data_IF_701123758345
#
_entry.id   IF_701123758345
#
_cell.length_a   1.000
_cell.length_b   1.000
_cell.length_c   1.000
_cell.angle_alpha   90.00
_cell.angle_beta   90.00
_cell.angle_gamma   90.00
#
_symmetry.space_group_name_H-M   'P 1'
#
loop_
_entity.id
_entity.type
_entity.pdbx_description
1 polymer ?
#
# COMPACT_ATOMS: atom_id res chain seq x y z
N UNK A 1 -11.84 7.87 -5.19
CA UNK A 1 -11.69 6.33 -4.44
C UNK A 1 -10.92 6.89 -3.35
N UNK A 2 -9.89 7.69 -3.56
CA UNK A 2 -8.66 7.36 -2.58
C UNK A 2 -8.82 8.53 -2.27
N UNK A 3 -9.41 10.22 -1.95
CA UNK A 3 -9.87 11.03 -1.22
C UNK A 3 -10.03 10.86 0.06
N UNK A 4 -10.76 9.57 0.50
CA UNK A 4 -11.65 9.62 1.48
C UNK A 4 -10.63 8.82 2.70
N UNK A 5 -9.66 8.13 2.01
CA UNK A 5 -8.48 7.34 2.82
C UNK A 5 -7.24 8.31 3.11
N UNK A 6 -7.30 9.52 2.12
CA UNK A 6 -6.19 10.97 2.34
C UNK A 6 -6.86 11.67 3.92
N UNK A 7 -8.05 11.68 4.08
CA UNK A 7 -8.94 12.16 5.04
C UNK A 7 -8.81 11.18 6.11
N UNK A 8 -9.42 10.06 5.89
CA UNK A 8 -9.41 9.49 6.87
C UNK A 8 -8.19 8.90 8.05
N UNK A 9 -7.01 9.10 7.23
CA UNK A 9 -5.90 9.06 7.87
C UNK A 9 -5.10 10.03 8.94
N UNK A 10 -5.39 11.19 8.51
CA UNK A 10 -4.99 12.54 10.05
C UNK A 10 -5.77 12.45 10.95
N UNK A 11 -7.24 12.02 10.37
CA UNK A 11 -8.39 11.33 11.97
C UNK A 11 -7.77 10.51 12.92
N UNK A 12 -7.55 9.72 12.10
CA UNK A 12 -7.05 8.07 13.04
C UNK A 12 -5.40 8.20 13.46
N UNK A 13 -4.41 8.85 13.07
CA UNK A 13 -2.97 9.60 13.61
C UNK A 13 -3.72 10.51 14.67
N UNK A 14 -4.73 11.84 14.98
CA UNK A 14 -5.07 12.29 15.56
C UNK A 14 -5.61 11.61 17.07
N UNK A 15 -6.39 10.73 16.43
CA UNK A 15 -6.99 9.92 17.72
C UNK A 15 -5.56 9.12 18.66
N UNK A 16 -5.03 8.60 17.55
CA UNK A 16 -3.87 7.56 18.69
C UNK A 16 -2.96 8.43 19.03
N UNK A 17 -2.47 9.75 18.86
CA UNK A 17 -1.89 10.47 19.59
C UNK A 17 -2.28 10.70 20.95
N UNK A 18 -4.00 10.82 21.36
CA UNK A 18 -4.36 11.39 22.03
C UNK A 18 -4.39 10.37 23.25
N UNK A 19 -4.78 9.48 23.08
CA UNK A 19 -4.84 7.76 23.89
C UNK A 19 -4.08 6.53 23.31
N UNK A 20 -3.05 5.96 24.44
CA UNK A 20 -2.24 5.49 23.63
C UNK A 20 -3.21 4.19 24.13
N UNK A 21 -4.12 4.02 24.80
CA UNK A 21 -4.69 2.72 25.36
C UNK A 21 -6.06 2.65 24.23
N UNK A 22 -6.64 3.60 23.50
CA UNK A 22 -7.19 3.42 22.43
C UNK A 22 -6.51 3.10 21.32
N UNK A 23 -5.22 3.14 21.05
CA UNK A 23 -4.22 2.77 19.89
C UNK A 23 -4.57 1.30 19.22
N UNK A 24 -5.08 0.61 20.51
CA UNK A 24 -5.41 -1.52 20.16
C UNK A 24 -6.90 -1.20 19.50
N UNK A 25 -7.49 -0.34 20.36
CA UNK A 25 -9.05 -1.03 20.54
C UNK A 25 -9.75 -0.09 18.88
N UNK A 26 -9.22 1.00 19.07
CA UNK A 26 -9.85 1.36 17.67
C UNK A 26 -9.70 0.92 16.14
N UNK A 27 -8.22 0.16 16.49
CA UNK A 27 -7.95 -0.95 14.57
C UNK A 27 -8.76 -2.09 15.16
N UNK A 28 -8.70 -2.79 15.72
CA UNK A 28 -9.48 -3.68 16.16
C UNK A 28 -10.88 -3.49 15.86
N UNK A 29 -12.24 -2.55 16.66
CA UNK A 29 -13.46 -2.28 16.02
C UNK A 29 -13.43 -1.77 14.79
N UNK A 30 -12.44 -1.70 13.93
CA UNK A 30 -12.42 -1.03 12.70
C UNK A 30 -12.40 -2.21 11.45
N UNK A 31 -11.21 -3.26 12.38
CA UNK A 31 -11.50 -4.19 11.62
C UNK A 31 -12.56 -5.57 11.37
N UNK A 32 -12.91 -5.34 13.13
CA UNK A 32 -14.18 -6.19 13.81
C UNK A 32 -15.10 -6.01 12.59
N UNK A 33 -15.53 -4.57 12.69
CA UNK A 33 -16.51 -3.74 12.22
C UNK A 33 -16.66 -4.09 10.37
N UNK A 34 -15.89 -3.60 9.89
CA UNK A 34 -14.89 -4.33 8.46
C UNK A 34 -15.66 -5.58 8.01
N UNK A 35 -15.29 -6.90 9.18
CA UNK A 35 -15.32 -8.14 9.04
C UNK A 35 -17.25 -8.35 9.31
N UNK A 36 -17.47 -7.68 10.13
CA UNK A 36 -19.12 -7.85 10.12
C UNK A 36 -19.87 -7.31 9.28
N UNK A 37 -19.59 -5.95 8.54
CA UNK A 37 -20.21 -4.82 7.39
C UNK A 37 -20.03 -6.08 6.53
N UNK A 38 -19.17 -7.12 6.27
CA UNK A 38 -18.89 -7.68 4.90
C UNK A 38 -19.98 -8.71 5.02
N UNK A 39 -19.87 -9.69 5.89
CA UNK A 39 -20.49 -10.86 6.32
C UNK A 39 -21.92 -10.16 6.18
N UNK A 40 -22.30 -8.79 6.54
CA UNK A 40 -24.09 -8.61 6.38
C UNK A 40 -24.56 -8.36 4.93
N UNK A 41 -23.22 -7.30 4.31
CA UNK A 41 -23.30 -7.20 3.35
C UNK A 41 -23.23 -8.47 1.80
N UNK A 42 -22.74 -9.39 2.21
CA UNK A 42 -22.73 -10.40 1.53
C UNK A 42 -23.61 -11.78 1.83
N UNK A 43 -24.03 -11.52 3.15
CA UNK A 43 -25.71 -12.33 3.56
C UNK A 43 -26.95 -11.83 2.54
N UNK A 44 -26.93 -10.20 2.56
CA UNK A 44 -27.91 -9.72 1.94
C UNK A 44 -28.07 -9.76 0.03
N UNK A 45 -26.89 -10.17 -0.23
CA UNK A 45 -26.75 -10.65 -2.07
C UNK A 45 -26.34 -11.48 -2.40
N UNK A 46 -27.31 -12.84 -1.70
CA UNK A 46 -27.22 -14.11 -2.57
C UNK A 46 -27.15 -13.99 -3.53
N UNK A 47 -26.86 -15.10 -4.85
CA UNK A 47 -26.54 -15.12 -6.20
C UNK A 47 -27.87 -16.85 -6.38
N UNK A 48 -28.33 -16.61 -7.33
CA UNK A 48 -28.98 -17.84 -7.80
C UNK A 48 -28.78 -19.23 -7.30
N UNK A 49 -27.34 -19.15 -7.60
CA UNK A 49 -26.13 -20.88 -7.36
C UNK A 49 -25.48 -20.65 -5.78
N UNK A 50 -26.37 -19.94 -5.13
CA UNK A 50 -25.89 -20.39 -3.52
C UNK A 50 -24.58 -19.31 -2.90
N UNK A 51 -24.53 -18.24 -3.41
CA UNK A 51 -22.87 -17.62 -3.80
C UNK A 51 -23.41 -16.29 -3.10
N UNK A 52 -22.29 -14.81 -3.56
CA UNK A 52 -22.60 -13.50 -3.56
C UNK A 52 -22.88 -13.18 -5.03
N UNK A 53 -23.57 -12.28 -5.62
CA UNK A 53 -24.10 -11.95 -6.77
C UNK A 53 -22.46 -11.22 -7.11
N UNK A 54 -21.89 -11.39 -8.18
CA UNK A 54 -20.84 -10.39 -8.67
C UNK A 54 -20.64 -8.78 -8.80
N UNK A 55 -22.08 -8.68 -9.40
CA UNK A 55 -21.98 -6.94 -9.53
C UNK A 55 -22.63 -6.67 -7.96
N UNK A 56 -23.37 -7.43 -7.41
CA UNK A 56 -23.40 -6.95 -5.45
C UNK A 56 -21.84 -6.76 -4.71
N UNK A 57 -21.23 -8.23 -5.19
CA UNK A 57 -19.77 -8.39 -4.47
C UNK A 57 -18.85 -6.76 -4.84
N UNK A 58 -19.01 -6.60 -6.14
CA UNK A 58 -18.03 -5.14 -6.86
C UNK A 58 -18.84 -3.67 -6.43
N UNK A 59 -20.24 -3.88 -6.26
CA UNK A 59 -21.00 -2.59 -6.13
C UNK A 59 -20.57 -2.18 -4.55
N UNK A 60 -20.94 -3.28 -3.80
CA UNK A 60 -21.09 -3.28 -2.29
C UNK A 60 -19.89 -3.62 -1.54
N UNK A 61 -18.90 -4.35 -1.74
CA UNK A 61 -17.74 -5.29 -0.94
C UNK A 61 -16.90 -4.28 -1.30
N UNK A 62 -16.28 -4.55 -2.88
CA UNK A 62 -15.01 -4.44 -3.55
C UNK A 62 -14.81 -2.52 -3.69
N UNK A 63 -15.84 -2.20 -4.32
CA UNK A 63 -15.33 -0.69 -4.72
C UNK A 63 -15.80 -0.21 -3.72
N UNK A 64 -16.51 -0.29 -2.23
CA UNK A 64 -17.10 0.68 -1.43
C UNK A 64 -15.70 0.82 -0.59
N UNK A 65 -14.87 2.13 -0.10
CA UNK A 65 -13.64 2.62 1.09
C UNK A 65 -14.34 1.75 2.36
N UNK A 66 -15.57 1.66 2.37
CA UNK A 66 -15.57 1.45 4.04
C UNK A 66 -15.27 -0.01 4.50
N UNK A 67 -15.21 -1.11 3.50
CA UNK A 67 -15.14 -2.19 3.19
C UNK A 67 -13.38 -2.96 3.06
N UNK A 68 -12.44 -1.31 2.71
CA UNK A 68 -11.27 -1.26 2.61
C UNK A 68 -10.19 -0.70 3.72
N UNK A 69 -11.10 -0.72 4.72
CA UNK A 69 -10.11 0.39 5.70
C UNK A 69 -8.84 -0.54 6.56
N UNK A 70 -8.70 -1.95 6.72
CA UNK A 70 -7.92 -2.75 7.39
C UNK A 70 -6.55 -3.08 6.70
N UNK A 71 -6.60 -2.92 5.33
CA UNK A 71 -4.61 -2.43 5.29
C UNK A 71 -4.12 -1.00 5.73
N UNK A 72 -5.54 -0.01 5.58
CA UNK A 72 -5.12 1.47 6.05
C UNK A 72 -4.71 1.48 7.91
N UNK A 73 -5.34 0.65 8.05
CA UNK A 73 -5.92 0.14 9.86
C UNK A 73 -4.37 -0.63 10.29
N UNK A 74 -4.15 -1.43 9.84
CA UNK A 74 -2.87 -2.04 10.23
C UNK A 74 -1.50 -1.37 9.63
N UNK A 75 -1.60 -0.71 8.40
CA UNK A 75 -0.07 0.25 8.16
C UNK A 75 -0.02 1.16 9.42
N UNK A 76 -1.48 2.07 9.67
CA UNK A 76 -1.36 3.05 10.57
C UNK A 76 -0.66 2.74 12.01
N UNK A 77 -1.59 1.26 12.62
CA UNK A 77 -1.04 0.73 14.01
C UNK A 77 0.33 0.66 13.90
N UNK A 78 0.93 -0.38 12.88
CA UNK A 78 2.19 -0.86 12.38
C UNK A 78 3.04 0.96 12.64
N UNK A 79 3.18 1.72 12.08
CA UNK A 79 3.41 3.29 12.06
C UNK A 79 3.70 3.53 13.42
N UNK A 80 2.01 3.76 14.28
CA UNK A 80 2.23 3.93 15.45
C UNK A 80 3.03 2.86 16.62
N UNK A 81 2.85 1.75 16.41
CA UNK A 81 4.01 0.87 17.01
C UNK A 81 5.35 1.54 16.82
N UNK A 82 5.83 1.48 15.47
CA UNK A 82 7.18 1.89 15.20
C UNK A 82 7.62 3.22 16.35
N UNK A 83 6.87 4.04 15.85
CA UNK A 83 7.14 5.11 16.44
C UNK A 83 6.82 5.62 18.22
N UNK A 84 5.63 5.25 19.17
CA UNK A 84 5.52 4.66 19.82
C UNK A 84 6.01 3.81 21.16
N UNK A 85 6.32 2.38 20.72
CA UNK A 85 6.61 1.41 21.27
C UNK A 85 7.45 0.78 20.71
N UNK A 86 9.07 1.65 21.29
CA UNK A 86 10.11 0.91 20.16
C UNK A 86 10.51 -0.54 20.74
N UNK A 87 10.10 -0.79 21.64
CA UNK A 87 10.75 -2.43 22.27
C UNK A 87 10.18 -3.18 22.03
N UNK A 88 7.93 -3.31 21.53
CA UNK A 88 7.89 -3.89 21.06
C UNK A 88 7.91 -4.09 19.60
N UNK A 89 8.50 -3.13 18.81
CA UNK A 89 8.85 -2.70 17.34
C UNK A 89 9.92 -3.39 17.17
N UNK A 90 11.40 -3.81 18.24
CA UNK A 90 12.84 -4.39 18.21
C UNK A 90 12.27 -6.03 18.40
N UNK A 91 11.28 -6.38 18.99
CA UNK A 91 10.24 -7.78 19.30
C UNK A 91 9.92 -8.22 18.07
N UNK A 92 8.81 -7.30 17.30
CA UNK A 92 8.69 -8.01 15.92
C UNK A 92 9.65 -7.87 14.66
N UNK A 93 10.70 -6.71 14.33
CA UNK A 93 11.81 -6.67 13.66
C UNK A 93 12.43 -7.80 13.90
N UNK A 94 12.80 -8.32 15.59
CA UNK A 94 13.85 -10.22 15.59
C UNK A 94 13.35 -10.85 14.98
N UNK A 95 11.40 -11.21 14.81
CA UNK A 95 10.82 -12.28 14.65
C UNK A 95 10.50 -12.02 13.08
N UNK A 96 11.03 -10.95 12.35
CA UNK A 96 10.96 -10.64 10.79
C UNK A 96 11.42 -12.19 9.87
N UNK A 97 12.28 -12.50 10.43
CA UNK A 97 13.01 -13.37 9.81
C UNK A 97 12.01 -14.89 9.81
N UNK A 98 11.35 -15.57 10.89
CA UNK A 98 10.38 -16.47 10.90
C UNK A 98 8.81 -15.50 10.31
N UNK A 99 8.99 -14.46 10.32
CA UNK A 99 7.59 -14.13 10.05
C UNK A 99 7.53 -13.68 8.38
N UNK A 100 8.20 -13.69 7.80
CA UNK A 100 8.10 -13.79 5.94
C UNK A 100 7.03 -15.34 5.58
N UNK A 101 7.69 -16.72 5.97
CA UNK A 101 6.64 -17.64 5.46
C UNK A 101 5.32 -17.42 5.71
N UNK A 102 4.69 -17.04 7.40
CA UNK A 102 3.24 -17.16 7.27
C UNK A 102 2.49 -15.61 6.55
N UNK A 103 3.56 -14.76 6.66
CA UNK A 103 2.88 -13.83 5.58
C UNK A 103 2.51 -14.11 4.03
N UNK A 104 3.79 -15.42 3.42
CA UNK A 104 3.45 -15.39 2.00
C UNK A 104 2.47 -16.43 1.83
N UNK A 105 2.03 -17.38 3.12
CA UNK A 105 1.14 -18.32 3.51
C UNK A 105 -0.26 -17.41 3.47
N UNK A 106 -0.26 -16.36 4.16
CA UNK A 106 -1.64 -16.09 4.20
C UNK A 106 -2.30 -15.00 3.06
N UNK A 107 -1.00 -15.00 2.09
CA UNK A 107 -1.00 -13.67 1.47
C UNK A 107 -1.80 -14.77 -0.13
N UNK A 108 -0.84 -15.85 -0.29
CA UNK A 108 -1.66 -17.20 -1.21
C UNK A 108 -2.78 -17.51 -0.98
N UNK A 109 -3.20 -18.05 0.30
CA UNK A 109 -3.84 -18.70 1.17
C UNK A 109 -5.82 -17.36 0.66
N UNK A 110 -5.30 -16.17 0.96
CA UNK A 110 -6.33 -15.02 0.81
C UNK A 110 -6.35 -14.89 -0.64
N UNK A 111 -5.51 -15.30 -1.63
CA UNK A 111 -5.47 -15.17 -2.74
C UNK A 111 -6.10 -15.97 -3.85
N UNK A 112 -5.88 -17.73 -2.79
CA UNK A 112 -6.93 -19.14 -3.23
C UNK A 112 -8.33 -19.52 -2.64
N UNK A 113 -8.62 -17.86 -1.90
CA UNK A 113 -10.26 -17.95 -1.18
C UNK A 113 -10.73 -17.57 -2.29
N UNK A 114 -9.94 -16.25 -2.95
CA UNK A 114 -11.10 -15.64 -4.39
C UNK A 114 -11.08 -15.84 -5.57
N UNK A 115 -10.36 -17.27 -6.10
CA UNK A 115 -9.98 -17.79 -7.10
C UNK A 115 -11.17 -18.91 -7.17
N UNK A 116 -12.05 -18.84 -6.83
CA UNK A 116 -13.31 -19.63 -6.82
C UNK A 116 -14.41 -19.26 -7.85
N UNK A 117 -14.88 -19.78 -8.73
CA UNK A 117 -15.65 -19.94 -9.81
C UNK A 117 -17.15 -19.36 -8.99
N UNK A 118 -17.35 -19.72 -7.53
CA UNK A 118 -18.25 -18.59 -7.14
C UNK A 118 -17.73 -17.94 -5.81
N UNK A 119 -18.02 -16.65 -5.49
CA UNK A 119 -17.91 -15.79 -4.89
C UNK A 119 -18.33 -16.24 -2.80
N UNK A 120 -18.00 -16.85 -2.31
CA UNK A 120 -18.75 -17.47 -1.44
C UNK A 120 -18.67 -16.22 -0.56
N UNK A 121 -19.48 -16.46 0.84
CA UNK A 121 -19.14 -15.08 1.97
C UNK A 121 -18.41 -15.31 2.38
N UNK A 122 -17.42 -16.33 2.56
CA UNK A 122 -16.42 -16.62 3.63
C UNK A 122 -14.85 -15.73 2.67
N UNK A 123 -14.64 -16.11 1.67
CA UNK A 123 -13.93 -15.49 0.39
C UNK A 123 -14.56 -13.92 0.86
N UNK A 124 -15.31 -13.35 0.22
CA UNK A 124 -15.64 -12.37 0.42
C UNK A 124 -15.20 -11.43 2.12
N UNK A 125 -15.62 -11.86 3.15
CA UNK A 125 -15.21 -11.83 4.88
C UNK A 125 -13.26 -12.09 4.61
N UNK A 126 -13.15 -12.94 4.63
CA UNK A 126 -11.39 -13.36 4.58
C UNK A 126 -10.49 -12.73 4.36
N UNK A 127 -10.82 -12.37 2.92
CA UNK A 127 -9.53 -12.77 1.78
C UNK A 127 -9.04 -11.27 1.96
N UNK A 128 -9.70 -10.55 2.06
CA UNK A 128 -9.15 -8.98 2.18
C UNK A 128 -8.51 -8.45 3.68
N UNK A 129 -8.78 -8.96 4.81
CA UNK A 129 -8.03 -8.85 5.82
C UNK A 129 -6.84 -9.83 5.65
N UNK A 130 -6.71 -11.06 5.39
CA UNK A 130 -5.90 -11.89 5.15
C UNK A 130 -4.70 -11.74 4.42
N UNK A 131 -5.35 -11.01 3.33
CA UNK A 131 -4.03 -10.30 2.50
C UNK A 131 -3.35 -9.55 3.11
N UNK A 132 -4.33 -8.24 3.48
CA UNK A 132 -3.97 -7.06 4.38
C UNK A 132 -2.98 -7.44 5.51
N UNK A 133 -2.92 -8.41 6.50
CA UNK A 133 -2.51 -8.98 7.23
C UNK A 133 -1.16 -9.55 7.33
N UNK A 134 -0.77 -10.30 5.89
CA UNK A 134 -0.16 -10.61 5.09
C UNK A 134 0.97 -9.84 4.36
N UNK A 135 0.55 -8.12 3.99
CA UNK A 135 1.13 -7.45 3.44
C UNK A 135 1.82 -6.66 4.38
N UNK A 136 1.01 -6.05 5.33
CA UNK A 136 1.27 -6.13 6.83
C UNK A 136 2.45 -6.66 7.38
N UNK A 137 2.57 -7.76 7.34
CA UNK A 137 3.63 -8.92 7.92
C UNK A 137 4.92 -8.82 7.09
N UNK A 138 4.51 -8.75 5.38
CA UNK A 138 5.80 -8.49 4.87
C UNK A 138 6.45 -7.23 4.80
N UNK A 139 5.85 -6.04 4.95
CA UNK A 139 6.14 -4.91 5.42
C UNK A 139 6.63 -4.56 6.51
N UNK A 140 6.63 -5.44 7.56
CA UNK A 140 7.91 -5.72 9.02
C UNK A 140 9.49 -6.23 8.41
N UNK A 141 8.98 -7.38 7.76
CA UNK A 141 9.96 -7.97 7.31
C UNK A 141 11.15 -6.79 6.08
N UNK A 142 10.23 -6.65 5.03
CA UNK A 142 10.97 -5.36 4.24
C UNK A 142 11.90 -4.20 5.02
N UNK A 143 11.38 -3.50 6.33
CA UNK A 143 11.71 -2.58 7.29
C UNK A 143 13.13 -2.84 8.10
N UNK A 144 12.57 -4.48 8.56
CA UNK A 144 13.84 -5.17 9.29
C UNK A 144 15.14 -4.93 9.04
N UNK A 145 15.88 -4.19 9.78
CA UNK A 145 17.86 -4.65 9.35
C UNK A 145 17.79 -5.57 9.34
N UNK A 146 17.94 -7.15 9.85
CA UNK A 146 18.02 -8.36 9.74
C UNK A 146 18.00 -9.20 8.34
N UNK A 147 16.99 -8.45 7.13
CA UNK A 147 16.71 -9.16 6.26
C UNK A 147 17.51 -8.52 5.22
N UNK A 148 18.29 -9.43 4.47
CA UNK A 148 18.82 -8.76 3.64
C UNK A 148 18.17 -8.06 2.34
N UNK A 149 16.71 -7.95 2.04
CA UNK A 149 16.01 -6.88 1.48
C UNK A 149 16.69 -5.38 1.46
N UNK A 150 17.22 -4.87 2.95
CA UNK A 150 17.51 -4.00 3.49
C UNK A 150 19.57 -3.82 3.10
N UNK A 151 19.92 -4.43 2.99
CA UNK A 151 21.47 -4.66 2.90
C UNK A 151 21.28 -4.46 1.51
N UNK A 152 20.42 -4.98 0.60
CA UNK A 152 21.39 -5.13 -0.89
C UNK A 152 19.90 -4.26 -1.31
N UNK A 153 20.39 -3.10 -2.18
CA UNK A 153 20.37 -2.17 -3.30
C UNK A 153 19.67 -3.14 -4.50
N UNK A 154 18.66 -3.38 -4.25
CA UNK A 154 18.26 -4.36 -5.86
C UNK A 154 17.93 -3.17 -6.78
N UNK A 155 19.56 -2.87 -7.77
CA UNK A 155 19.53 -2.38 -9.29
C UNK A 155 17.98 -2.26 -9.69
N UNK A 156 17.71 -1.18 -10.44
CA UNK A 156 16.24 -1.30 -11.01
C UNK A 156 14.52 -0.98 -9.94
N UNK A 157 15.30 -1.50 -8.48
CA UNK A 157 13.72 -1.58 -7.89
C UNK A 157 13.21 -0.11 -7.34
N UNK A 158 13.97 1.17 -7.50
CA UNK A 158 13.82 2.16 -7.52
C UNK A 158 12.53 2.81 -8.68
N UNK A 159 12.82 2.38 -10.11
CA UNK A 159 12.56 2.18 -11.49
C UNK A 159 11.30 1.74 -11.51
N UNK A 160 11.36 0.47 -10.71
CA UNK A 160 9.92 -0.30 -10.58
C UNK A 160 8.60 0.34 -9.77
N UNK A 161 9.48 1.12 -8.67
CA UNK A 161 8.24 1.56 -7.84
C UNK A 161 7.65 2.94 -8.45
N UNK A 162 8.79 3.30 -8.98
CA UNK A 162 8.47 4.57 -9.46
C UNK A 162 7.22 4.20 -10.91
N UNK A 163 7.42 3.41 -11.40
CA UNK A 163 6.36 2.65 -12.82
C UNK A 163 5.07 2.03 -12.25
N UNK A 164 5.04 1.82 -10.77
CA UNK A 164 4.15 1.23 -10.15
C UNK A 164 2.68 2.13 -9.92
N UNK A 165 2.90 2.92 -9.61
CA UNK A 165 1.86 3.96 -9.68
C UNK A 165 1.07 4.51 -11.01
N UNK A 166 2.19 4.52 -12.25
CA UNK A 166 1.52 4.60 -13.79
C UNK A 166 0.99 3.76 -13.91
N UNK A 167 1.51 2.34 -13.56
CA UNK A 167 0.48 0.89 -13.90
C UNK A 167 -0.34 0.79 -13.64
N UNK A 168 -1.11 1.50 -11.60
CA UNK A 168 -2.12 0.84 -11.29
C UNK A 168 -2.85 2.16 -11.82
N UNK A 169 -2.52 2.97 -12.88
CA UNK A 169 -3.41 3.27 -13.29
C UNK A 169 -4.06 3.32 -14.50
N UNK A 170 -3.14 2.70 -15.42
CA UNK A 170 -3.44 2.76 -16.56
C UNK A 170 -4.23 1.08 -16.85
N UNK A 171 -3.41 0.35 -15.89
CA UNK A 171 -4.21 -1.29 -15.67
C UNK A 171 -5.41 -1.35 -16.32
N UNK A 172 -6.48 -0.72 -15.92
CA UNK A 172 -7.72 -1.04 -15.74
C UNK A 172 -8.18 -1.07 -16.65
N UNK A 173 -7.72 0.60 -17.87
CA UNK A 173 -8.00 1.03 -19.26
C UNK A 173 -7.72 -0.41 -20.30
N UNK A 174 -5.84 -0.44 -19.63
CA UNK A 174 -5.41 -1.63 -20.64
C UNK A 174 -6.01 -2.80 -20.88
N UNK A 175 -7.17 -3.39 -19.67
CA UNK A 175 -7.28 -4.39 -19.41
C UNK A 175 -9.01 -5.02 -20.54
N UNK A 176 -9.47 -3.72 -20.04
CA UNK A 176 -10.88 -3.54 -21.09
C UNK A 176 -10.29 -3.32 -22.50
N UNK A 177 -9.68 -2.76 -22.95
CA UNK A 177 -8.97 -2.85 -24.04
C UNK A 177 -8.47 -4.04 -24.82
N UNK A 178 -8.04 -4.76 -23.88
CA UNK A 178 -7.11 -6.65 -24.65
C UNK A 178 -8.85 -7.08 -24.20
N UNK A 179 -9.17 -6.91 -23.48
CA UNK A 179 -10.89 -7.80 -23.47
C UNK A 179 -11.55 -7.50 -24.49
N UNK A 180 -11.66 -6.22 -25.22
CA UNK A 180 -12.55 -5.67 -26.22
C UNK A 180 -11.91 -7.09 -27.94
N UNK A 181 -10.40 -6.21 -27.66
CA UNK A 181 -9.44 -6.96 -28.81
C UNK A 181 -9.46 -8.55 -28.75
N UNK A 182 -9.41 -9.20 -27.46
CA UNK A 182 -9.48 -10.48 -27.67
C UNK A 182 -11.31 -10.98 -27.96
N UNK A 183 -12.27 -10.73 -27.21
CA UNK A 183 -13.63 -10.66 -28.13
C UNK A 183 -13.71 -10.53 -29.57
N UNK A 184 -12.72 -9.44 -29.88
CA UNK A 184 -13.08 -9.59 -31.67
C UNK A 184 -12.14 -10.54 -32.64
N UNK A 185 -11.70 -11.02 -31.35
CA UNK A 185 -10.59 -12.08 -32.24
C UNK A 185 -10.62 -13.32 -31.97
N UNK A 186 -11.76 -13.81 -30.89
CA UNK A 186 -12.60 -15.36 -30.84
C UNK A 186 -11.63 -15.62 -29.68
N UNK A 187 -10.47 -14.94 -29.38
CA UNK A 187 -9.70 -15.69 -28.56
C UNK A 187 -10.31 -15.92 -26.95
N UNK A 188 -9.97 -16.68 -26.41
CA UNK A 188 -10.30 -17.62 -25.00
C UNK A 188 -9.84 -16.97 -24.46
N UNK A 189 -10.16 -15.75 -23.26
CA UNK A 189 -9.52 -14.83 -22.48
C UNK A 189 -8.46 -15.68 -20.79
N UNK A 190 -8.88 -17.15 -20.88
CA UNK A 190 -7.94 -17.65 -20.18
C UNK A 190 -6.95 -18.53 -20.76
N UNK A 191 -6.58 -17.88 -22.21
CA UNK A 191 -5.48 -18.70 -22.39
C UNK A 191 -4.27 -18.05 -22.09
N UNK A 192 -3.16 -18.99 -21.53
CA UNK A 192 -1.78 -18.20 -21.38
C UNK A 192 -1.49 -17.10 -22.41
N UNK A 193 -1.24 -17.25 -23.84
CA UNK A 193 -1.19 -16.11 -24.58
C UNK A 193 -1.55 -14.57 -24.78
N UNK A 194 -3.37 -14.89 -23.81
CA UNK A 194 -3.71 -13.81 -23.52
C UNK A 194 -3.48 -12.88 -22.27
N UNK A 195 -3.39 -14.37 -21.66
CA UNK A 195 -2.30 -13.29 -19.86
C UNK A 195 -1.48 -12.68 -20.06
N UNK A 196 -0.71 -13.08 -21.15
CA UNK A 196 1.01 -12.88 -21.32
C UNK A 196 1.20 -11.35 -22.00
N UNK A 197 -0.19 -11.61 -23.06
CA UNK A 197 -0.31 -10.36 -23.53
C UNK A 197 -0.87 -9.56 -23.11
N UNK A 198 -1.73 -9.09 -21.85
CA UNK A 198 -2.28 -8.65 -21.31
C UNK A 198 -1.35 -8.09 -20.67
N UNK A 199 -0.14 -8.47 -19.69
CA UNK A 199 0.88 -8.46 -18.77
C UNK A 199 2.24 -7.44 -19.59
N UNK A 200 2.21 -7.77 -20.89
CA UNK A 200 3.18 -6.79 -21.84
C UNK A 200 2.47 -5.72 -22.01
N UNK A 201 1.28 -5.44 -22.34
CA UNK A 201 0.90 -4.06 -22.44
C UNK A 201 0.25 -3.47 -21.50
N UNK A 202 0.26 -3.79 -20.50
CA UNK A 202 0.59 -2.99 -18.84
C UNK A 202 1.83 -2.56 -18.84
N UNK A 203 2.36 -3.05 -18.62
CA UNK A 203 3.28 -2.62 -18.57
C UNK A 203 4.35 -1.75 -19.63
N UNK A 204 3.84 -1.76 -21.30
CA UNK A 204 4.49 -1.14 -21.53
C UNK A 204 3.65 0.13 -21.80
N UNK A 205 2.03 0.26 -21.99
CA UNK A 205 1.51 1.26 -21.41
C UNK A 205 1.81 2.24 -19.99
N UNK A 206 2.30 1.43 -19.00
CA UNK A 206 3.06 2.01 -17.84
C UNK A 206 3.97 2.49 -18.56
N UNK A 207 4.95 2.00 -18.69
CA UNK A 207 6.19 2.55 -18.94
C UNK A 207 5.65 3.93 -20.22
N UNK A 208 4.95 3.84 -20.96
CA UNK A 208 4.55 5.59 -21.75
C UNK A 208 3.97 6.22 -20.56
N UNK A 209 3.28 5.86 -19.70
CA UNK A 209 2.54 6.99 -18.94
C UNK A 209 3.27 7.93 -17.95
N UNK A 210 4.59 6.86 -17.52
CA UNK A 210 6.00 6.98 -16.62
C UNK A 210 6.50 8.17 -16.93
N UNK A 211 7.01 7.71 -18.55
CA UNK A 211 7.51 9.09 -19.25
C UNK A 211 6.59 9.99 -19.91
N UNK A 212 5.52 9.92 -20.53
CA UNK A 212 5.18 10.87 -20.90
C UNK A 212 4.56 12.04 -19.63
N UNK A 213 3.95 11.38 -18.82
CA UNK A 213 3.43 12.61 -17.45
C UNK A 213 4.19 12.44 -16.62
N UNK A 214 4.50 11.56 -15.40
CA UNK A 214 5.46 10.93 -14.59
C UNK A 214 6.51 11.99 -14.47
N UNK A 215 7.69 11.93 -15.42
CA UNK A 215 8.64 12.59 -15.40
C UNK A 215 8.75 13.96 -15.79
N UNK A 216 7.85 14.87 -16.12
CA UNK A 216 7.51 16.12 -16.47
C UNK A 216 7.00 16.74 -15.43
N UNK A 217 6.77 16.18 -14.72
CA UNK A 217 5.20 16.43 -13.54
C UNK A 217 6.09 16.45 -12.68
N UNK A 218 7.08 15.95 -12.34
CA UNK A 218 8.60 15.48 -11.43
C UNK A 218 9.28 16.86 -11.21
N UNK A 219 9.59 16.86 -12.65
CA UNK A 219 10.63 18.10 -12.87
C UNK A 219 10.01 19.45 -12.61
N UNK A 220 8.74 19.20 -13.17
CA UNK A 220 7.61 20.47 -13.06
C UNK A 220 7.78 21.03 -11.33
N UNK A 221 7.72 19.88 -10.44
CA UNK A 221 7.64 20.27 -9.16
C UNK A 221 8.99 20.45 -8.60
N UNK A 222 10.09 20.14 -9.34
CA UNK A 222 11.19 20.33 -8.39
C UNK A 222 11.51 21.65 -8.59
N UNK A 223 10.93 22.06 -9.99
CA UNK A 223 11.07 23.71 -10.38
C UNK A 223 10.32 24.74 -9.55
N UNK A 224 8.88 24.04 -9.26
CA UNK A 224 8.31 24.99 -8.74
C UNK A 224 8.35 25.00 -7.13
N UNK A 225 8.92 23.90 -6.63
CA UNK A 225 9.39 24.33 -4.60
C UNK A 225 10.73 24.78 -4.63
N UNK A 226 10.88 25.70 -3.87
CA UNK A 226 12.00 25.75 -3.71
C UNK A 226 12.53 25.17 -2.62
N UNK A 227 14.25 24.65 -2.99
CA UNK A 227 14.64 23.52 -1.82
C UNK A 227 14.74 24.39 -0.37
N UNK A 228 14.14 23.34 0.14
CA UNK A 228 13.97 23.96 1.87
C UNK A 228 15.20 23.98 2.63
N UNK A 229 15.15 25.44 3.30
CA UNK A 229 16.82 25.89 3.86
C UNK A 229 17.13 24.86 4.12
N UNK A 230 18.46 24.64 3.96
CA UNK A 230 19.50 23.64 4.88
C UNK A 230 19.23 23.73 5.97
N UNK A 231 18.96 22.56 6.97
CA UNK A 231 18.76 22.51 8.53
C UNK A 231 19.99 23.56 9.01
N UNK A 232 19.14 24.01 10.38
CA UNK A 232 19.16 25.60 10.75
C UNK A 232 20.77 25.09 11.58
N UNK A 233 20.88 23.66 11.90
CA UNK A 233 22.25 23.55 12.79
C UNK A 233 23.34 23.87 11.39
N UNK A 234 23.26 24.14 10.08
CA UNK A 234 24.47 24.27 9.58
C UNK A 234 24.58 25.95 9.54
N UNK A 235 23.63 26.64 9.73
CA UNK A 235 23.59 27.79 10.19
C UNK A 235 24.35 28.48 11.01
N UNK A 236 23.88 27.72 12.22
CA UNK A 236 24.66 27.79 13.93
C UNK A 236 26.17 27.65 13.75
N UNK A 237 26.45 26.71 12.81
CA UNK A 237 28.26 26.24 13.10
C UNK A 237 28.72 27.46 12.00
N UNK A 238 27.86 27.73 10.66
CA UNK A 238 28.46 29.20 10.22
C UNK A 238 28.56 30.21 11.04
N UNK A 239 27.29 30.74 12.06
CA UNK A 239 27.47 31.83 12.68
C UNK A 239 28.82 31.63 13.79
N UNK A 240 28.65 30.79 14.75
CA UNK A 240 29.72 30.38 15.31
C UNK A 240 31.31 30.30 15.12
N UNK A 241 31.44 29.63 13.77
CA UNK A 241 33.12 29.83 13.23
C UNK A 241 33.51 30.77 12.52
N UNK A 242 32.15 32.40 12.38
CA UNK A 242 32.28 33.58 11.74
C UNK A 242 32.94 34.08 13.09
N UNK A 243 32.41 33.87 14.09
CA UNK A 243 32.70 34.93 15.28
C UNK A 243 33.68 34.85 15.85
N UNK A 244 34.24 32.73 15.34
CA UNK A 244 35.84 32.96 16.14
C UNK A 244 36.86 33.22 14.97
N UNK A 245 36.69 33.55 13.98
CA UNK A 245 37.66 33.99 13.37
C UNK A 245 37.54 35.75 13.16
N UNK A 246 36.29 36.36 13.64
CA UNK A 246 36.45 37.86 14.31
C UNK A 246 37.24 38.10 15.62
N UNK A 247 36.90 37.34 16.76
CA UNK A 247 37.13 37.22 17.56
C UNK A 247 39.01 37.16 17.89
N UNK A 248 39.71 36.57 17.33
CA UNK A 248 41.08 36.39 16.74
C UNK A 248 41.90 37.41 15.87
N UNK A 249 40.82 38.39 15.43
CA UNK A 249 41.42 39.37 14.95
C UNK A 249 41.20 40.91 15.66
N UNK A 250 40.93 40.64 16.61
CA UNK A 250 41.22 41.55 17.79
C UNK A 250 42.36 41.53 18.97
N UNK A 251 42.41 40.03 18.92
CA UNK A 251 43.64 40.03 19.98
C UNK A 251 45.20 39.76 19.03
N UNK A 252 45.60 40.24 18.15
CA UNK A 252 47.09 40.51 17.56
C UNK A 252 47.22 42.19 17.68
#
# INVERSE_FOLDING_TARGET
MEDQFYLALPFLLLFLYRRPSSAIIIPCLLVVGGIALRTFLAAQNPSIDGGVSFRGFQAWIYYPTWTRLDPLVFGVALAAIEKFRPQWWRRLTNYAIWLWLPALVLIVYGLWLGEGDYLTVTACTWQFPLIALGMAALLICAVSPRLVFRRVAIPGAAFIASIAYSAYLIQKLVIRFVEQFCASHNIVLTSAPALICVELCVYAAATILFFTVERPFLQLRHRITPRSRPPLYKLKRQVESGMERTGKRHRR
#
